data_IF_786762525839
#
_entry.id   IF_786762525839
#
_cell.length_a   1.000
_cell.length_b   1.000
_cell.length_c   1.000
_cell.angle_alpha   90.00
_cell.angle_beta   90.00
_cell.angle_gamma   90.00
#
_symmetry.space_group_name_H-M   'P 1'
#
loop_
_entity.id
_entity.type
_entity.pdbx_description
1 polymer ?
#
# COMPACT_ATOMS: atom_id res chain seq x y z
N UNK A 1 12.09 26.19 -5.81
CA UNK A 1 11.02 25.68 -5.69
C UNK A 1 10.67 27.00 -4.31
N UNK A 2 9.36 27.91 -5.23
CA UNK A 2 8.91 28.96 -3.95
C UNK A 2 7.57 27.69 -2.76
N UNK A 3 8.21 27.48 -1.54
CA UNK A 3 7.71 26.85 -0.61
C UNK A 3 5.98 27.63 -0.36
N UNK A 4 5.02 27.13 -0.87
CA UNK A 4 3.64 27.51 -0.49
C UNK A 4 3.79 28.09 1.12
N UNK A 5 4.18 27.16 1.86
CA UNK A 5 5.04 27.21 3.37
C UNK A 5 5.62 27.19 3.81
N UNK A 6 6.18 28.74 4.07
CA UNK A 6 7.58 28.57 4.39
C UNK A 6 7.60 28.06 5.64
N UNK A 7 9.32 27.64 6.08
CA UNK A 7 9.21 27.24 7.52
C UNK A 7 8.63 25.82 8.16
N UNK A 8 7.93 25.06 7.10
CA UNK A 8 7.21 23.93 7.22
C UNK A 8 7.30 22.90 6.70
N UNK A 9 7.70 21.89 7.16
CA UNK A 9 7.57 20.49 6.87
C UNK A 9 6.41 20.12 6.26
N UNK A 10 6.30 19.96 4.67
CA UNK A 10 4.80 18.94 4.17
C UNK A 10 5.29 18.09 4.01
N UNK A 11 4.18 16.77 4.54
CA UNK A 11 4.55 15.50 4.17
C UNK A 11 4.31 15.09 2.50
N UNK A 12 5.07 14.12 2.78
CA UNK A 12 4.71 13.41 0.72
C UNK A 12 2.96 13.12 0.67
N UNK A 13 2.55 13.33 -0.71
CA UNK A 13 1.21 12.75 -0.71
C UNK A 13 1.83 11.01 -1.68
N UNK A 14 0.28 10.37 -0.92
CA UNK A 14 0.58 9.35 -1.10
C UNK A 14 -0.57 8.63 -1.65
N UNK A 15 -0.61 7.79 -3.11
CA UNK A 15 -1.75 6.89 -3.34
C UNK A 15 -1.77 5.75 -2.61
N UNK A 16 -2.43 5.39 -2.25
CA UNK A 16 -3.13 3.99 -1.40
C UNK A 16 -4.06 3.34 -2.19
N UNK A 17 -3.80 2.11 -2.46
CA UNK A 17 -4.44 0.89 -3.13
C UNK A 17 -4.62 -0.26 -2.08
N UNK A 18 -5.28 0.11 -1.32
CA UNK A 18 -5.85 -0.82 -0.18
C UNK A 18 -6.23 -2.33 -1.28
N UNK A 19 -5.75 -3.48 -1.15
CA UNK A 19 -6.25 -4.54 -1.85
C UNK A 19 -7.30 -5.03 -0.97
N UNK A 20 -6.69 -5.59 0.58
CA UNK A 20 -7.60 -6.25 1.79
C UNK A 20 -6.99 -5.78 3.19
N UNK A 21 -7.64 -5.82 3.84
CA UNK A 21 -9.27 -5.97 4.10
C UNK A 21 -9.72 -4.91 3.63
N UNK A 22 -11.34 -4.66 3.66
CA UNK A 22 -12.26 -3.36 3.67
C UNK A 22 -11.05 -2.25 2.33
N UNK A 23 -11.35 -3.12 0.97
CA UNK A 23 -10.97 -2.69 -0.21
C UNK A 23 -11.33 -0.97 -0.31
N UNK A 24 -10.08 -0.24 -0.32
CA UNK A 24 -10.29 0.99 -0.71
C UNK A 24 -9.16 1.94 -1.32
N UNK A 25 -9.39 2.91 -2.07
CA UNK A 25 -8.59 3.65 -2.82
C UNK A 25 -8.75 4.88 -2.08
N UNK A 26 -7.34 5.66 -2.05
CA UNK A 26 -6.96 6.61 -1.34
C UNK A 26 -6.19 7.60 -1.45
N UNK A 27 -6.01 8.97 -1.77
CA UNK A 27 -4.87 9.59 -2.08
C UNK A 27 -4.89 10.91 -0.70
N UNK A 28 -3.54 10.60 -0.21
CA UNK A 28 -3.12 11.47 1.16
C UNK A 28 -2.55 12.83 0.33
N UNK A 29 -2.99 13.61 0.75
CA UNK A 29 -2.65 15.28 0.71
C UNK A 29 -2.75 16.53 1.68
N UNK A 30 -2.20 17.48 0.97
CA UNK A 30 -2.07 18.43 2.11
C UNK A 30 -3.22 19.37 1.90
N UNK A 31 -3.84 19.93 2.70
CA UNK A 31 -5.16 20.71 2.54
C UNK A 31 -4.96 21.76 3.14
N UNK A 32 -5.53 23.15 3.08
CA UNK A 32 -5.63 24.03 4.49
C UNK A 32 -6.80 23.28 5.70
N UNK A 33 -5.98 24.12 6.75
CA UNK A 33 -6.70 23.48 7.94
C UNK A 33 -7.96 24.40 7.77
N UNK A 34 -9.30 22.92 8.09
CA UNK A 34 -10.46 23.83 8.33
C UNK A 34 -10.69 24.82 8.89
N UNK A 35 -11.77 25.95 8.50
CA UNK A 35 -12.16 26.94 9.99
C UNK A 35 -10.83 27.97 9.90
N UNK A 36 -10.46 28.58 10.63
CA UNK A 36 -9.54 30.18 10.70
C UNK A 36 -7.83 29.89 10.79
N UNK A 37 -7.30 28.73 11.01
CA UNK A 37 -6.48 28.57 10.55
C UNK A 37 -5.84 28.25 9.20
N UNK A 38 -4.35 29.07 8.78
CA UNK A 38 -3.89 28.97 7.70
C UNK A 38 -2.66 27.88 7.36
N UNK A 39 -2.30 26.91 8.01
CA UNK A 39 -1.71 25.95 8.46
C UNK A 39 -1.85 24.88 7.60
N UNK A 40 -1.14 23.82 6.60
CA UNK A 40 -1.32 22.92 5.98
C UNK A 40 -1.75 21.87 7.29
N UNK A 41 -2.30 20.96 6.62
CA UNK A 41 -2.79 19.75 7.29
C UNK A 41 -2.78 18.44 6.44
N UNK A 42 -2.27 17.24 7.17
CA UNK A 42 -2.73 16.06 5.70
C UNK A 42 -4.04 15.45 6.05
N UNK A 43 -4.94 15.42 4.67
CA UNK A 43 -6.14 14.79 4.94
C UNK A 43 -6.17 13.66 3.62
N UNK A 44 -7.32 13.14 3.08
CA UNK A 44 -7.50 12.07 2.32
C UNK A 44 -8.27 12.85 1.39
N UNK A 45 -8.23 12.09 -0.04
CA UNK A 45 -9.69 11.81 -1.29
C UNK A 45 -10.02 10.39 -0.92
N UNK A 46 -10.93 9.81 -0.30
CA UNK A 46 -11.79 8.45 0.13
C UNK A 46 -12.47 7.91 -0.86
N UNK A 47 -12.01 6.67 -1.24
CA UNK A 47 -13.02 5.73 -2.34
C UNK A 47 -12.83 4.54 -1.40
N UNK A 48 -14.19 3.95 -0.11
CA UNK A 48 -13.84 2.88 0.33
C UNK A 48 -15.24 2.16 -0.41
N UNK A 49 -14.73 0.82 -1.03
CA UNK A 49 -15.50 0.28 -1.54
C UNK A 49 -16.93 -0.08 -0.87
N UNK A 50 -17.21 -0.91 0.48
CA UNK A 50 -17.59 -1.07 1.25
C UNK A 50 -18.88 0.62 1.35
N UNK A 51 -18.37 1.42 1.24
CA UNK A 51 -19.45 2.93 1.63
C UNK A 51 -19.95 2.97 0.10
N UNK A 52 -19.19 2.67 -0.88
CA UNK A 52 -19.90 3.35 -2.06
C UNK A 52 -20.28 2.45 -3.13
N UNK A 53 -20.14 1.22 -2.79
CA UNK A 53 -20.73 0.41 -3.19
C UNK A 53 -21.42 -0.86 -2.46
N UNK A 54 -22.25 -0.73 -1.48
CA UNK A 54 -23.01 -1.41 -0.43
C UNK A 54 -23.53 -2.59 -0.88
N UNK A 55 -24.23 -2.28 -1.99
CA UNK A 55 -25.55 -3.56 -2.60
C UNK A 55 -24.60 -4.26 -3.60
N UNK A 56 -23.44 -3.80 -3.76
CA UNK A 56 -22.38 -4.80 -4.97
C UNK A 56 -21.57 -6.22 -3.82
N UNK A 57 -22.25 -6.96 -4.55
CA UNK A 57 -21.30 -8.40 -4.55
C UNK A 57 -19.79 -8.55 -5.08
N UNK A 58 -19.01 -8.28 -3.89
CA UNK A 58 -17.65 -8.78 -4.88
C UNK A 58 -17.32 -10.31 -4.78
N UNK A 59 -16.99 -10.73 -6.11
CA UNK A 59 -16.51 -12.11 -6.40
C UNK A 59 -15.35 -12.83 -5.53
N UNK A 60 -14.67 -13.48 -5.09
CA UNK A 60 -14.01 -14.32 -4.42
C UNK A 60 -13.10 -14.85 -6.07
N UNK A 61 -11.68 -14.01 -5.53
CA UNK A 61 -10.56 -14.02 -6.39
C UNK A 61 -10.65 -15.58 -7.48
N UNK A 62 -10.76 -16.45 -6.81
CA UNK A 62 -11.17 -18.09 -7.97
C UNK A 62 -11.94 -17.94 -8.64
N UNK A 63 -13.73 -17.09 -8.15
CA UNK A 63 -14.60 -17.83 -8.94
C UNK A 63 -14.76 -16.42 -10.04
N UNK A 64 -14.13 -15.43 -10.12
CA UNK A 64 -13.18 -14.20 -10.92
C UNK A 64 -12.48 -15.36 -12.50
N UNK A 65 -11.24 -16.09 -11.74
CA UNK A 65 -10.07 -16.56 -13.03
C UNK A 65 -11.15 -17.71 -13.36
N UNK A 66 -11.97 -18.75 -12.59
CA UNK A 66 -12.73 -19.43 -13.24
C UNK A 66 -13.82 -19.10 -14.29
N UNK A 67 -14.07 -18.15 -14.15
CA UNK A 67 -15.15 -16.99 -15.39
C UNK A 67 -14.18 -16.61 -16.45
N UNK A 68 -12.94 -15.99 -16.01
CA UNK A 68 -11.93 -15.56 -17.29
C UNK A 68 -11.51 -17.25 -17.96
N UNK A 69 -11.14 -18.47 -17.43
CA UNK A 69 -11.10 -19.37 -18.24
C UNK A 69 -12.11 -19.72 -19.21
N UNK A 70 -13.36 -19.82 -18.72
CA UNK A 70 -14.66 -20.13 -19.08
C UNK A 70 -15.03 -19.41 -20.54
N UNK A 71 -14.27 -18.39 -20.50
CA UNK A 71 -14.49 -17.12 -21.78
C UNK A 71 -13.93 -16.91 -22.58
N UNK A 72 -12.18 -17.85 -21.94
CA UNK A 72 -11.14 -17.78 -22.72
C UNK A 72 -10.57 -16.38 -22.50
N UNK A 73 -10.59 -15.69 -21.27
CA UNK A 73 -9.35 -14.82 -21.25
C UNK A 73 -8.60 -14.99 -20.24
N UNK A 74 -7.17 -14.99 -20.39
CA UNK A 74 -6.43 -15.01 -19.96
C UNK A 74 -4.97 -13.62 -19.57
N UNK A 75 -5.73 -12.87 -19.67
CA UNK A 75 -5.12 -11.28 -19.40
C UNK A 75 -4.60 -11.46 -17.37
N UNK A 76 -5.31 -12.38 -16.73
CA UNK A 76 -5.39 -12.58 -15.19
C UNK A 76 -4.19 -13.81 -14.86
N UNK A 77 -3.82 -14.49 -16.04
CA UNK A 77 -3.00 -15.49 -15.72
C UNK A 77 -1.20 -15.09 -16.00
N UNK A 78 -0.59 -15.99 -15.41
CA UNK A 78 1.13 -15.58 -15.29
C UNK A 78 1.49 -15.87 -16.95
N UNK A 79 1.85 -15.48 -17.65
CA UNK A 79 2.30 -15.66 -19.28
C UNK A 79 4.16 -16.59 -18.98
N UNK A 80 4.52 -17.36 -19.33
CA UNK A 80 5.41 -17.97 -19.33
C UNK A 80 6.61 -17.22 -19.03
N UNK A 81 6.94 -16.28 -20.24
CA UNK A 81 8.34 -15.07 -19.93
C UNK A 81 8.24 -14.13 -18.80
N UNK A 82 6.63 -14.09 -18.43
CA UNK A 82 6.56 -13.22 -16.91
C UNK A 82 7.42 -14.13 -15.78
N UNK A 83 6.79 -15.52 -15.87
CA UNK A 83 7.24 -16.12 -14.76
C UNK A 83 8.66 -16.63 -14.69
N UNK A 84 9.58 -16.67 -16.31
CA UNK A 84 10.99 -16.94 -16.34
C UNK A 84 11.46 -15.46 -15.72
N UNK A 85 10.78 -14.11 -16.00
CA UNK A 85 11.57 -13.02 -15.18
C UNK A 85 11.50 -12.85 -14.36
N UNK A 86 10.40 -13.58 -13.31
CA UNK A 86 10.25 -13.67 -12.08
C UNK A 86 11.68 -14.38 -11.45
N UNK A 87 11.77 -15.41 -11.96
CA UNK A 87 12.49 -16.41 -11.30
C UNK A 87 14.40 -15.85 -11.66
N UNK A 88 14.15 -15.25 -12.89
CA UNK A 88 15.74 -14.29 -13.13
C UNK A 88 15.97 -13.22 -12.39
N UNK A 89 15.21 -12.76 -11.49
CA UNK A 89 15.37 -11.76 -10.31
C UNK A 89 15.70 -12.37 -9.04
N UNK A 90 14.39 -13.65 -8.42
CA UNK A 90 14.83 -13.94 -7.16
C UNK A 90 16.15 -15.19 -7.12
N UNK A 91 16.16 -16.08 -8.56
CA UNK A 91 17.31 -16.97 -8.13
C UNK A 91 18.59 -16.75 -7.57
N UNK A 92 19.01 -15.72 -8.11
CA UNK A 92 20.76 -15.94 -7.34
C UNK A 92 20.51 -15.42 -5.71
N UNK A 93 19.87 -14.42 -5.17
CA UNK A 93 19.69 -14.53 -3.70
C UNK A 93 18.71 -15.80 -3.11
N UNK A 94 18.10 -16.13 -4.39
CA UNK A 94 17.76 -17.93 -2.91
C UNK A 94 18.81 -18.94 -2.81
N UNK A 95 18.87 -18.75 -3.98
CA UNK A 95 20.71 -19.54 -4.10
C UNK A 95 21.92 -19.35 -3.17
N UNK A 96 21.68 -17.58 -2.80
CA UNK A 96 22.78 -17.66 -2.02
C UNK A 96 22.54 -17.37 -0.62
N UNK A 97 20.74 -17.43 -0.12
CA UNK A 97 20.16 -17.92 1.19
C UNK A 97 20.46 -19.23 1.32
N UNK A 98 20.74 -20.01 0.73
CA UNK A 98 20.54 -21.15 0.17
C UNK A 98 22.07 -21.96 0.92
N UNK A 99 23.09 -20.95 0.35
CA UNK A 99 24.40 -21.87 -0.08
C UNK A 99 25.00 -21.13 1.34
N UNK A 100 24.91 -19.61 1.82
CA UNK A 100 25.28 -19.54 2.97
C UNK A 100 24.39 -19.29 4.50
N UNK A 101 23.46 -20.19 4.00
CA UNK A 101 22.40 -20.77 5.31
C UNK A 101 22.03 -19.25 6.24
N UNK A 102 21.71 -18.33 5.70
CA UNK A 102 21.86 -16.88 5.94
C UNK A 102 20.49 -16.92 7.50
N UNK A 103 20.79 -16.69 8.86
CA UNK A 103 20.21 -17.00 9.47
C UNK A 103 19.13 -15.43 9.59
N UNK A 104 17.74 -15.76 9.98
CA UNK A 104 16.55 -14.73 9.85
C UNK A 104 16.88 -13.48 11.05
N UNK A 105 16.50 -12.47 11.09
CA UNK A 105 16.51 -11.83 12.19
C UNK A 105 15.28 -11.96 12.76
N UNK A 106 15.32 -12.22 14.49
CA UNK A 106 14.49 -12.24 14.75
C UNK A 106 13.19 -11.00 15.34
N UNK A 107 12.12 -11.20 15.61
CA UNK A 107 10.91 -10.68 16.20
C UNK A 107 9.85 -11.13 16.62
N UNK A 108 9.06 -9.84 17.28
CA UNK A 108 8.07 -10.29 18.54
C UNK A 108 6.52 -10.72 17.59
N UNK A 109 6.07 -11.67 18.38
CA UNK A 109 4.78 -12.12 17.61
C UNK A 109 3.98 -10.90 17.33
N UNK A 110 2.99 -10.76 16.13
CA UNK A 110 2.35 -9.21 16.34
C UNK A 110 2.91 -7.96 16.22
N UNK A 111 4.51 -7.97 15.79
CA UNK A 111 5.40 -6.74 15.67
C UNK A 111 5.06 -6.65 14.22
N UNK A 112 5.51 -5.40 13.45
CA UNK A 112 5.94 -5.40 12.33
C UNK A 112 7.07 -5.88 11.59
N UNK A 113 8.04 -6.50 12.71
CA UNK A 113 9.31 -7.17 12.01
C UNK A 113 10.29 -6.57 12.39
N UNK A 114 11.19 -6.90 12.14
CA UNK A 114 12.95 -6.13 12.45
C UNK A 114 13.06 -4.70 11.94
N UNK A 115 13.64 -4.35 13.15
CA UNK A 115 13.63 -3.03 12.86
C UNK A 115 14.56 -2.34 11.41
N UNK A 116 15.49 -3.04 11.05
CA UNK A 116 16.89 -3.54 10.15
C UNK A 116 15.77 -3.06 8.60
N UNK A 117 14.76 -3.83 8.71
CA UNK A 117 13.34 -3.47 7.81
C UNK A 117 13.01 -2.13 7.74
N UNK A 118 12.46 -1.39 8.67
CA UNK A 118 12.26 0.25 8.70
C UNK A 118 13.35 0.42 8.24
N UNK A 119 14.79 0.72 8.78
CA UNK A 119 15.67 0.73 8.30
C UNK A 119 16.43 1.12 6.68
N UNK A 120 16.22 -0.14 6.48
CA UNK A 120 16.12 -0.75 4.52
C UNK A 120 15.32 0.26 3.66
N UNK A 121 14.04 0.59 4.62
CA UNK A 121 12.74 1.32 3.52
C UNK A 121 13.41 2.51 3.42
N UNK A 122 14.18 3.07 4.77
CA UNK A 122 14.58 4.93 4.55
C UNK A 122 15.96 5.22 3.79
N UNK A 123 16.39 3.85 4.29
CA UNK A 123 18.03 4.22 3.35
C UNK A 123 17.57 4.34 1.72
N UNK A 124 16.52 3.40 1.19
CA UNK A 124 15.83 3.53 -0.06
C UNK A 124 14.67 4.97 -0.30
N UNK A 125 14.72 6.20 0.95
CA UNK A 125 14.18 7.33 0.40
C UNK A 125 12.47 6.60 0.97
N UNK A 126 11.84 5.66 1.43
CA UNK A 126 10.68 5.97 2.27
C UNK A 126 11.02 6.68 2.93
N UNK A 127 9.70 7.73 3.62
CA UNK A 127 9.84 8.54 5.13
C UNK A 127 8.40 8.16 5.51
N UNK A 128 8.56 7.77 6.39
CA UNK A 128 7.21 7.50 7.44
C UNK A 128 6.90 8.38 8.49
N UNK A 129 5.54 9.07 7.81
CA UNK A 129 5.30 10.43 8.78
C UNK A 129 4.77 9.93 10.43
N UNK A 130 5.49 9.36 11.51
CA UNK A 130 4.79 8.99 12.41
C UNK A 130 4.18 10.23 12.88
N UNK A 131 2.69 9.95 13.32
CA UNK A 131 1.47 10.67 14.14
C UNK A 131 0.38 11.78 13.15
N UNK A 132 0.86 12.41 11.80
CA UNK A 132 0.63 13.01 11.56
C UNK A 132 -0.98 12.88 10.47
N UNK A 133 -0.98 11.47 10.34
CA UNK A 133 -2.05 11.11 9.45
C UNK A 133 -3.16 9.53 10.11
N UNK A 134 -4.37 10.04 10.67
CA UNK A 134 -4.86 8.67 11.42
C UNK A 134 -5.89 8.86 10.32
N UNK A 135 -6.11 7.77 9.64
CA UNK A 135 -7.36 7.14 8.40
C UNK A 135 -8.51 7.42 9.52
N UNK A 136 -9.23 7.63 9.21
CA UNK A 136 -10.60 7.88 10.09
C UNK A 136 -11.70 6.80 9.29
N UNK A 137 -12.19 5.93 8.89
CA UNK A 137 -13.34 5.18 8.25
C UNK A 137 -14.69 5.93 8.39
N UNK A 138 -14.83 5.86 6.94
CA UNK A 138 -16.76 7.08 7.00
C UNK A 138 -17.10 5.76 7.88
N UNK A 139 -17.38 6.06 8.99
CA UNK A 139 -18.71 5.95 9.75
C UNK A 139 -19.62 6.05 9.15
N UNK A 140 -20.59 5.45 8.53
CA UNK A 140 -22.36 5.85 8.09
C UNK A 140 -22.90 6.34 8.78
N UNK A 141 -22.98 7.66 9.73
CA UNK A 141 -23.87 8.14 10.67
C UNK A 141 -25.20 8.23 9.90
N UNK A 142 -25.96 7.21 10.08
CA UNK A 142 -27.59 7.76 10.04
C UNK A 142 -27.75 8.18 11.63
#
# INVERSE_FOLDING_TARGET
ATQMFPNMVIPRNELVLRLQPSEAVYLKTNVKSPGLRTTPISSELDLSYAARYADTHMPDAYTRLMLDVLRGYQSMFVRNDELQAAWAIFTPLLQEIETKKVKPLPYAFGSRGPVESDDLSAKHGFIYHQGDYKWQPVTSSL
#
